data_IF_119133163972
#
_entry.id   IF_119133163972
#
_cell.length_a   1.000
_cell.length_b   1.000
_cell.length_c   1.000
_cell.angle_alpha   90.00
_cell.angle_beta   90.00
_cell.angle_gamma   90.00
#
_symmetry.space_group_name_H-M   'P 1'
#
loop_
_entity.id
_entity.type
_entity.pdbx_description
1 polymer ?
#
# COMPACT_ATOMS: atom_id res chain seq x y z
N UNK A 1 -30.17 -27.02 -22.62
CA UNK A 1 -29.45 -25.86 -22.79
C UNK A 1 -28.90 -25.06 -22.40
N UNK A 2 -28.67 -26.13 -21.01
CA UNK A 2 -27.26 -25.75 -20.01
C UNK A 2 -26.09 -26.03 -19.93
N UNK A 3 -25.86 -26.60 -21.36
CA UNK A 3 -24.16 -27.01 -21.69
C UNK A 3 -23.44 -25.15 -21.84
N UNK A 4 -23.80 -24.46 -22.06
CA UNK A 4 -23.28 -23.20 -22.84
C UNK A 4 -22.96 -22.40 -21.07
N UNK A 5 -24.04 -22.75 -20.17
CA UNK A 5 -23.80 -21.79 -18.95
C UNK A 5 -22.82 -22.20 -18.07
N UNK A 6 -22.95 -23.48 -17.94
CA UNK A 6 -21.26 -24.42 -17.59
C UNK A 6 -20.09 -23.78 -17.53
N UNK A 7 -19.33 -24.17 -19.28
CA UNK A 7 -18.45 -23.53 -19.49
C UNK A 7 -18.07 -22.09 -19.17
N UNK A 8 -18.99 -21.45 -19.52
CA UNK A 8 -19.14 -19.72 -19.13
C UNK A 8 -18.44 -19.90 -17.34
N UNK A 9 -18.98 -20.65 -16.50
CA UNK A 9 -18.41 -20.26 -15.15
C UNK A 9 -17.32 -20.95 -14.79
N UNK A 10 -16.68 -22.27 -15.26
CA UNK A 10 -15.83 -23.12 -15.35
C UNK A 10 -14.78 -22.22 -15.56
N UNK A 11 -14.74 -21.54 -17.25
CA UNK A 11 -14.10 -20.70 -17.68
C UNK A 11 -13.62 -19.23 -16.32
N UNK A 12 -14.70 -18.77 -15.89
CA UNK A 12 -14.39 -17.28 -14.95
C UNK A 12 -13.57 -18.34 -13.30
N UNK A 13 -13.89 -19.48 -13.17
CA UNK A 13 -13.11 -19.70 -11.94
C UNK A 13 -11.69 -20.44 -11.95
N UNK A 14 -11.92 -20.57 -13.62
CA UNK A 14 -9.61 -20.68 -13.55
C UNK A 14 -9.64 -19.40 -13.79
N UNK A 15 -10.27 -18.18 -14.70
CA UNK A 15 -9.37 -16.97 -14.07
C UNK A 15 -9.45 -16.36 -13.04
N UNK A 16 -10.35 -16.73 -11.63
CA UNK A 16 -10.44 -16.44 -10.49
C UNK A 16 -9.12 -16.44 -10.12
N UNK A 17 -8.48 -18.27 -10.42
CA UNK A 17 -7.30 -18.59 -9.89
C UNK A 17 -5.94 -17.74 -10.57
N UNK A 18 -6.07 -17.22 -11.40
CA UNK A 18 -5.36 -16.22 -12.12
C UNK A 18 -5.25 -15.12 -11.30
N UNK A 19 -6.38 -14.14 -10.69
CA UNK A 19 -6.07 -13.28 -10.11
C UNK A 19 -6.00 -13.48 -8.38
N UNK A 20 -5.67 -14.78 -7.98
CA UNK A 20 -5.31 -14.97 -6.62
C UNK A 20 -3.58 -15.36 -6.69
N UNK A 21 -3.28 -15.24 -7.70
CA UNK A 21 -1.96 -15.14 -8.09
C UNK A 21 -1.14 -14.05 -8.47
N UNK A 22 -1.84 -13.30 -9.02
CA UNK A 22 -1.83 -11.75 -9.17
C UNK A 22 -1.73 -11.14 -7.90
N UNK A 23 -3.08 -11.34 -6.78
CA UNK A 23 -3.29 -10.98 -5.23
C UNK A 23 -2.20 -11.54 -4.80
N UNK A 24 -1.02 -12.40 -4.52
CA UNK A 24 -0.02 -12.92 -3.66
C UNK A 24 1.00 -11.84 -4.49
N UNK A 25 1.38 -11.82 -5.96
CA UNK A 25 2.40 -10.91 -6.32
C UNK A 25 2.16 -9.67 -6.19
N UNK A 26 0.97 -8.97 -6.17
CA UNK A 26 0.63 -7.43 -5.43
C UNK A 26 1.23 -7.60 -3.56
N UNK A 27 0.99 -8.54 -3.09
CA UNK A 27 1.31 -8.59 -1.63
C UNK A 27 2.90 -8.78 -1.35
N UNK A 28 3.11 -9.53 -2.34
CA UNK A 28 4.90 -10.04 -2.76
C UNK A 28 5.54 -8.28 -2.57
N UNK A 29 5.46 -7.43 -3.38
CA UNK A 29 5.38 -6.33 -3.87
C UNK A 29 5.82 -5.24 -2.77
N UNK A 30 4.26 -4.96 -1.95
CA UNK A 30 3.64 -4.69 -1.02
C UNK A 30 4.44 -4.95 0.16
N UNK A 31 5.60 -5.97 0.71
CA UNK A 31 6.12 -6.44 2.02
C UNK A 31 7.62 -5.72 1.19
N UNK A 32 7.50 -6.44 -0.47
CA UNK A 32 9.29 -5.30 -0.48
C UNK A 32 9.44 -4.25 -0.32
N UNK A 33 8.36 -3.53 -0.60
CA UNK A 33 8.53 -2.08 -0.38
C UNK A 33 8.34 -1.67 0.75
N UNK A 34 7.45 -2.50 1.92
CA UNK A 34 7.62 -2.07 3.53
C UNK A 34 8.60 -2.75 3.74
N UNK A 35 9.63 -3.50 3.62
CA UNK A 35 10.88 -3.73 4.44
C UNK A 35 11.79 -2.64 3.57
N UNK A 36 11.75 -2.49 2.61
CA UNK A 36 12.74 -1.19 1.85
C UNK A 36 12.31 -0.04 2.51
N UNK A 37 10.90 0.54 2.55
CA UNK A 37 10.68 1.36 3.65
C UNK A 37 10.92 1.27 4.95
N UNK A 38 11.77 0.89 5.81
CA UNK A 38 12.21 0.79 7.22
C UNK A 38 13.81 0.39 6.95
N UNK A 39 14.27 0.15 5.49
CA UNK A 39 15.72 -0.10 5.70
C UNK A 39 16.09 1.55 5.70
N UNK A 40 15.50 2.08 4.40
CA UNK A 40 15.29 3.76 4.42
C UNK A 40 15.18 4.63 5.46
N UNK A 41 13.99 4.07 6.03
CA UNK A 41 14.41 4.99 7.46
C UNK A 41 15.26 4.88 8.31
N UNK A 42 15.56 3.81 8.65
CA UNK A 42 16.90 3.76 8.97
C UNK A 42 18.04 4.13 9.14
N UNK A 43 18.24 4.33 7.38
CA UNK A 43 19.15 4.97 6.59
C UNK A 43 19.40 6.20 6.68
N UNK A 44 18.09 7.03 6.24
CA UNK A 44 17.95 8.42 6.28
C UNK A 44 18.53 8.99 8.17
N UNK A 45 18.12 7.90 9.31
CA UNK A 45 18.02 8.33 10.74
C UNK A 45 19.60 8.05 11.19
N UNK A 46 20.54 7.50 10.90
CA UNK A 46 21.76 7.30 10.98
C UNK A 46 22.47 8.36 9.69
N UNK A 47 21.97 8.78 8.78
CA UNK A 47 22.60 9.83 8.36
C UNK A 47 22.55 11.32 8.58
N UNK A 48 20.98 11.61 9.08
CA UNK A 48 21.08 12.30 9.93
C UNK A 48 21.18 12.74 11.18
N UNK A 49 21.73 11.43 11.38
CA UNK A 49 22.59 11.58 13.08
C UNK A 49 23.92 11.85 12.72
N UNK A 50 24.53 11.56 11.62
CA UNK A 50 25.51 11.54 11.33
C UNK A 50 26.09 13.28 10.84
N UNK A 51 24.83 13.74 10.48
CA UNK A 51 25.47 14.86 9.41
C UNK A 51 24.83 15.93 11.17
N UNK A 52 24.29 15.80 11.92
CA UNK A 52 23.93 16.69 13.07
C UNK A 52 25.24 16.76 14.08
N UNK A 53 26.31 15.10 14.14
CA UNK A 53 27.16 14.86 14.84
C UNK A 53 28.80 15.97 13.62
N UNK A 54 28.29 16.00 12.39
CA UNK A 54 29.81 16.65 11.91
C UNK A 54 29.30 18.24 12.03
N UNK A 55 27.92 18.34 11.78
CA UNK A 55 27.91 19.77 12.04
C UNK A 55 27.96 20.35 13.49
N UNK A 56 27.62 20.04 14.80
CA UNK A 56 27.97 20.13 15.90
C UNK A 56 29.69 20.46 16.31
N UNK A 57 30.40 19.33 15.20
CA UNK A 57 31.79 19.17 15.39
C UNK A 57 32.16 20.75 14.66
N UNK A 58 31.62 21.27 13.49
CA UNK A 58 31.53 22.71 12.59
C UNK A 58 31.30 23.26 13.18
N UNK A 59 30.04 23.36 13.61
CA UNK A 59 29.81 24.81 14.78
C UNK A 59 30.69 25.40 15.71
N UNK A 60 31.45 24.36 16.17
CA UNK A 60 32.59 24.56 17.00
C UNK A 60 33.63 25.45 16.31
N UNK A 61 33.90 25.44 14.78
CA UNK A 61 34.94 25.65 13.63
C UNK A 61 33.98 26.81 13.03
N UNK A 62 32.79 26.96 13.05
CA UNK A 62 32.23 28.18 12.27
C UNK A 62 30.76 29.08 13.12
N UNK A 63 31.50 29.93 13.80
CA UNK A 63 30.24 31.15 14.51
C UNK A 63 30.23 31.60 13.20
N UNK A 64 28.81 32.07 12.84
CA UNK A 64 28.54 33.17 12.42
C UNK A 64 28.28 33.62 10.69
N UNK A 65 28.92 32.62 9.59
CA UNK A 65 29.29 33.12 8.03
C UNK A 65 27.78 32.75 7.46
N UNK A 66 27.46 31.59 7.36
CA UNK A 66 26.93 31.22 6.05
C UNK A 66 25.10 30.21 6.43
N UNK A 67 23.83 31.43 6.74
CA UNK A 67 22.75 30.49 6.81
C UNK A 67 22.02 30.46 4.95
N UNK A 68 22.66 31.16 4.01
CA UNK A 68 22.44 30.10 2.85
C UNK A 68 23.10 29.00 2.19
N UNK A 69 24.14 28.83 3.00
CA UNK A 69 24.49 27.07 2.54
C UNK A 69 24.07 26.30 3.00
N UNK A 70 23.23 26.44 4.34
CA UNK A 70 22.38 25.78 4.87
C UNK A 70 21.33 25.39 3.80
N UNK A 71 20.53 27.10 3.44
CA UNK A 71 18.94 26.70 2.70
C UNK A 71 19.63 25.53 1.66
N UNK A 72 20.28 25.85 0.86
CA UNK A 72 20.72 24.78 -0.31
C UNK A 72 21.01 23.45 -0.08
N UNK A 73 22.04 23.44 1.17
CA UNK A 73 21.91 21.96 1.81
C UNK A 73 20.59 21.29 1.81
N UNK A 74 19.52 21.77 2.96
CA UNK A 74 18.27 21.24 2.92
C UNK A 74 17.56 21.40 1.81
N UNK A 75 17.34 21.86 1.04
CA UNK A 75 17.12 21.82 -0.41
C UNK A 75 17.68 20.73 -1.10
N UNK A 76 18.84 20.20 -1.33
CA UNK A 76 19.41 18.98 -1.94
C UNK A 76 19.35 18.17 -1.39
N UNK A 77 19.55 17.58 0.04
CA UNK A 77 18.56 16.96 0.56
C UNK A 77 17.29 16.62 0.63
N UNK A 78 16.61 17.43 0.58
CA UNK A 78 14.69 17.42 0.33
C UNK A 78 14.73 16.65 -1.12
N UNK A 79 15.55 16.90 -2.23
CA UNK A 79 15.35 16.07 -3.33
C UNK A 79 15.96 15.04 -3.10
N UNK A 80 17.13 14.87 -2.32
CA UNK A 80 17.36 13.57 -2.46
C UNK A 80 16.53 12.19 -1.42
N UNK A 81 15.81 12.81 -0.64
CA UNK A 81 14.69 12.31 0.15
C UNK A 81 13.58 12.16 -0.67
N UNK A 82 13.28 12.74 -1.75
CA UNK A 82 11.94 12.91 -2.07
C UNK A 82 12.41 12.46 -3.63
N UNK A 83 13.10 11.38 -3.45
CA UNK A 83 13.57 10.91 -5.48
C UNK A 83 12.25 11.25 -6.09
N UNK A 84 11.95 11.78 -7.41
CA UNK A 84 10.35 11.59 -7.89
C UNK A 84 10.41 10.53 -8.60
N UNK A 85 11.09 10.06 -8.74
CA UNK A 85 11.39 8.73 -9.88
C UNK A 85 10.37 7.04 -9.04
N UNK A 86 10.97 7.50 -7.31
CA UNK A 86 10.36 6.62 -6.58
C UNK A 86 8.90 6.79 -6.43
N UNK A 87 8.30 7.85 -6.14
CA UNK A 87 7.48 8.02 -5.69
C UNK A 87 6.48 7.80 -7.25
N UNK A 88 6.62 8.22 -8.66
CA UNK A 88 6.03 7.84 -9.72
C UNK A 88 6.00 5.97 -9.64
N UNK A 89 6.89 5.69 -9.21
CA UNK A 89 6.97 3.46 -9.84
C UNK A 89 5.86 3.52 -8.17
N UNK A 90 6.41 4.20 -7.13
CA UNK A 90 4.74 3.76 -6.11
C UNK A 90 3.67 3.80 -6.05
N UNK A 91 3.19 5.09 -7.12
CA UNK A 91 1.74 5.47 -7.47
C UNK A 91 1.73 4.69 -8.66
N UNK A 92 2.15 4.17 -9.72
CA UNK A 92 2.15 3.37 -10.36
C UNK A 92 2.12 1.28 -10.10
N UNK A 93 2.49 1.70 -9.07
CA UNK A 93 2.30 -0.06 -8.49
C UNK A 93 0.75 0.17 -7.88
N UNK A 94 0.63 1.07 -7.10
CA UNK A 94 -0.61 1.36 -6.37
C UNK A 94 -2.32 1.61 -7.33
N UNK A 95 -1.75 2.36 -8.13
CA UNK A 95 -2.78 2.43 -8.99
C UNK A 95 -2.90 1.29 -9.55
N UNK A 96 -2.42 0.06 -9.84
CA UNK A 96 -1.72 -1.09 -10.63
C UNK A 96 -2.96 -2.02 -9.72
N UNK A 97 -2.99 -2.34 -8.45
CA UNK A 97 -3.36 -2.94 -7.07
C UNK A 97 -4.93 -2.37 -7.19
N UNK A 98 -5.12 -0.90 -7.35
CA UNK A 98 -6.37 -0.24 -7.00
C UNK A 98 -7.31 -0.89 -8.62
N UNK A 99 -6.66 -0.60 -9.67
CA UNK A 99 -7.33 -1.34 -10.89
C UNK A 99 -7.35 -2.30 -10.74
N UNK A 100 -6.59 -3.38 -10.08
CA UNK A 100 -7.53 -5.09 -9.97
C UNK A 100 -8.53 -5.09 -9.35
N UNK A 101 -8.83 -3.84 -8.02
CA UNK A 101 -9.41 -4.26 -7.14
C UNK A 101 -10.78 -3.40 -7.85
N UNK A 102 -10.84 -2.50 -8.94
CA UNK A 102 -11.63 -2.19 -9.35
C UNK A 102 -12.48 -3.02 -10.56
N UNK A 103 -11.22 -3.42 -10.94
CA UNK A 103 -12.23 -4.04 -12.04
C UNK A 103 -12.61 -5.60 -11.51
N UNK A 104 -12.34 -6.16 -10.39
CA UNK A 104 -13.30 -7.21 -9.82
C UNK A 104 -14.49 -7.06 -9.56
N UNK A 105 -14.45 -5.39 -8.85
CA UNK A 105 -15.93 -5.08 -8.17
C UNK A 105 -16.80 -4.80 -9.36
N UNK A 106 -16.32 -4.03 -10.12
CA UNK A 106 -17.11 -3.09 -11.51
C UNK A 106 -17.60 -3.94 -12.78
N UNK A 107 -16.59 -4.79 -12.74
CA UNK A 107 -16.91 -5.36 -14.37
C UNK A 107 -17.79 -6.45 -14.42
N UNK A 108 -18.13 -6.46 -15.18
CA UNK A 108 -19.78 -6.81 -15.59
C UNK A 108 -19.43 -8.63 -15.48
N UNK A 109 -18.78 -9.60 -16.26
CA UNK A 109 -18.84 -10.86 -15.88
C UNK A 109 -18.40 -11.63 -14.69
N UNK A 110 -17.27 -10.51 -13.56
CA UNK A 110 -17.43 -10.88 -12.47
C UNK A 110 -18.93 -11.30 -11.40
N UNK A 111 -19.91 -10.51 -12.06
CA UNK A 111 -20.96 -10.68 -11.03
C UNK A 111 -21.65 -11.88 -10.80
N UNK A 112 -20.98 -13.15 -12.16
CA UNK A 112 -21.45 -14.63 -11.89
C UNK A 112 -20.73 -15.22 -10.81
N UNK A 113 -19.79 -14.75 -10.51
CA UNK A 113 -18.82 -15.55 -9.58
C UNK A 113 -19.57 -14.98 -8.24
N UNK A 114 -19.28 -15.99 -7.51
CA UNK A 114 -20.00 -16.19 -5.73
C UNK A 114 -19.66 -14.88 -5.33
N UNK A 115 -20.18 -14.18 -4.29
CA UNK A 115 -19.87 -12.92 -4.32
C UNK A 115 -19.26 -13.07 -3.14
N UNK A 116 -18.78 -13.82 -2.03
CA UNK A 116 -17.79 -14.06 -1.25
C UNK A 116 -16.13 -14.24 -1.60
N UNK A 117 -15.86 -15.40 -2.63
CA UNK A 117 -14.95 -15.39 -3.41
C UNK A 117 -14.54 -13.92 -3.99
N UNK A 118 -15.23 -13.26 -4.45
CA UNK A 118 -15.01 -12.26 -5.04
C UNK A 118 -14.11 -11.16 -4.22
N UNK A 119 -15.39 -10.49 -3.24
CA UNK A 119 -14.91 -9.97 -1.87
C UNK A 119 -13.98 -10.03 -1.28
N UNK A 120 -13.17 -11.57 -0.67
CA UNK A 120 -12.29 -11.73 -0.47
C UNK A 120 -11.50 -11.48 -1.36
N UNK A 121 -11.09 -11.78 -2.51
CA UNK A 121 -10.06 -11.05 -3.59
C UNK A 121 -10.06 -9.60 -3.58
N UNK A 122 -11.18 -8.93 -3.56
CA UNK A 122 -11.37 -7.70 -3.29
C UNK A 122 -10.51 -6.62 -2.41
N UNK A 123 -10.96 -7.38 -0.89
CA UNK A 123 -10.42 -7.11 0.31
C UNK A 123 -8.91 -7.34 0.02
N UNK A 124 -8.29 -8.38 -0.34
CA UNK A 124 -7.24 -8.92 -0.37
C UNK A 124 -6.15 -7.69 -1.39
N UNK A 125 -6.55 -7.23 -2.87
CA UNK A 125 -6.16 -5.99 -3.53
C UNK A 125 -5.94 -4.77 -2.16
N UNK A 126 -7.32 -4.57 -1.89
CA UNK A 126 -6.97 -3.30 -0.87
C UNK A 126 -6.24 -3.32 0.34
N UNK A 127 -6.09 -4.73 0.99
CA UNK A 127 -5.08 -5.03 2.19
C UNK A 127 -3.66 -4.66 1.50
N UNK A 128 -2.91 -5.31 -0.02
CA UNK A 128 -1.89 -4.86 -0.56
C UNK A 128 -1.52 -3.44 -0.56
N UNK A 129 -3.27 -2.87 -1.55
CA UNK A 129 -2.73 -1.34 -1.75
C UNK A 129 -1.98 -0.71 -0.14
N UNK A 130 -2.94 -1.20 1.04
CA UNK A 130 -2.94 -0.77 2.39
C UNK A 130 -1.05 -0.76 2.59
N UNK A 131 -0.84 -1.86 2.63
CA UNK A 131 0.51 -2.51 2.67
C UNK A 131 1.67 -1.06 2.54
N UNK A 132 1.19 -1.40 0.94
CA UNK A 132 2.58 -0.30 -0.04
C UNK A 132 1.81 1.47 0.89
N UNK A 133 1.05 1.90 1.11
CA UNK A 133 0.36 2.75 0.94
C UNK A 133 1.16 3.19 2.87
N UNK A 134 1.47 2.07 3.65
CA UNK A 134 1.56 2.34 5.19
C UNK A 134 3.51 2.06 4.48
N UNK A 135 3.89 1.33 3.63
CA UNK A 135 5.65 1.87 3.17
C UNK A 135 5.76 2.98 2.78
N UNK A 136 5.04 3.95 2.26
CA UNK A 136 4.98 5.20 1.75
C UNK A 136 5.68 6.12 2.83
N UNK A 137 4.33 6.04 3.66
CA UNK A 137 4.37 6.75 5.33
C UNK A 137 5.53 6.50 6.09
N UNK A 138 6.25 4.88 5.80
CA UNK A 138 7.69 4.74 6.79
C UNK A 138 8.47 5.19 5.81
N UNK A 139 8.71 5.87 5.14
CA UNK A 139 10.11 6.49 4.18
C UNK A 139 9.71 8.04 4.10
N UNK A 140 8.82 8.67 4.52
CA UNK A 140 8.71 10.15 4.53
C UNK A 140 9.45 10.18 5.52
N UNK A 141 10.80 10.81 5.96
CA UNK A 141 11.73 11.61 7.20
C UNK A 141 10.80 12.54 7.47
N UNK A 142 9.83 13.58 7.13
CA UNK A 142 9.01 14.42 7.67
C UNK A 142 8.06 14.18 8.10
N UNK A 143 7.76 12.59 8.43
CA UNK A 143 6.15 12.40 8.90
C UNK A 143 6.25 11.88 10.65
N UNK A 144 6.33 13.02 10.92
CA UNK A 144 6.11 13.39 12.07
C UNK A 144 4.55 12.73 12.58
N UNK A 145 4.28 11.91 13.77
CA UNK A 145 2.73 11.96 13.94
C UNK A 145 2.18 12.82 13.11
N UNK A 146 1.44 12.62 12.19
CA UNK A 146 0.61 13.52 11.45
C UNK A 146 -0.20 12.60 10.65
N UNK A 147 -1.67 13.57 9.83
CA UNK A 147 -2.61 13.18 9.39
C UNK A 147 -3.10 11.72 8.12
N UNK A 148 -1.50 12.11 7.99
CA UNK A 148 -1.67 10.32 7.55
C UNK A 148 -1.87 9.53 7.80
N UNK A 149 -0.98 9.10 9.05
CA UNK A 149 -1.53 7.99 9.86
C UNK A 149 -2.66 7.53 10.31
N UNK A 150 -3.91 9.07 10.62
CA UNK A 150 -4.96 9.12 10.79
C UNK A 150 -6.07 7.96 9.64
N UNK A 151 -5.75 8.69 8.27
CA UNK A 151 -5.96 8.27 7.37
C UNK A 151 -5.77 6.89 7.18
N UNK A 152 -4.52 6.53 7.17
CA UNK A 152 -4.35 4.84 6.90
C UNK A 152 -5.33 4.15 8.28
N UNK A 153 -5.50 4.57 9.53
CA UNK A 153 -6.05 3.96 10.34
C UNK A 153 -7.03 4.25 10.28
N UNK A 154 -8.14 4.85 9.86
CA UNK A 154 -9.04 5.26 9.80
C UNK A 154 -9.73 4.16 8.62
N UNK A 155 -9.16 3.87 7.32
CA UNK A 155 -9.51 2.83 6.55
C UNK A 155 -9.01 1.56 6.68
N UNK A 156 -8.01 1.10 7.73
CA UNK A 156 -8.22 0.04 7.95
C UNK A 156 -9.16 -0.21 8.90
N UNK A 157 -9.90 0.79 9.57
CA UNK A 157 -10.66 0.34 10.61
C UNK A 157 -12.14 0.04 9.59
N UNK A 158 -11.85 0.89 8.76
CA UNK A 158 -13.31 0.82 7.84
C UNK A 158 -13.33 -0.36 6.82
N UNK A 159 -12.23 -1.41 6.74
CA UNK A 159 -11.66 -2.70 6.09
C UNK A 159 -12.30 -3.40 6.76
N UNK A 160 -11.57 -3.41 8.06
CA UNK A 160 -11.54 -4.66 8.83
C UNK A 160 -13.46 -5.12 9.49
N UNK A 161 -13.84 -3.58 9.95
CA UNK A 161 -15.31 -3.63 9.65
C UNK A 161 -16.14 -3.92 8.56
N UNK A 162 -15.68 -3.93 7.45
CA UNK A 162 -16.61 -4.01 6.07
C UNK A 162 -16.35 -5.49 5.91
N UNK A 163 -15.43 -6.13 6.35
CA UNK A 163 -14.70 -7.39 6.42
C UNK A 163 -15.67 -8.38 7.37
N UNK A 164 -15.67 -8.14 8.88
CA UNK A 164 -16.19 -8.24 9.67
C UNK A 164 -17.91 -8.51 9.69
N UNK A 165 -18.87 -7.46 9.00
CA UNK A 165 -19.76 -7.19 8.80
C UNK A 165 -19.92 -8.47 8.11
N UNK A 166 -19.29 -8.30 6.53
CA UNK A 166 -19.59 -9.59 5.75
C UNK A 166 -19.75 -11.29 6.42
N UNK A 167 -18.60 -11.40 7.56
CA UNK A 167 -18.49 -12.57 7.86
C UNK A 167 -20.06 -13.08 8.14
N UNK A 168 -20.62 -12.20 9.31
CA UNK A 168 -21.44 -12.32 9.62
C UNK A 168 -22.58 -12.74 9.32
N UNK A 169 -22.78 -12.18 7.45
CA UNK A 169 -23.85 -12.10 7.01
C UNK A 169 -23.69 -14.28 6.24
N UNK A 170 -22.25 -14.74 5.99
CA UNK A 170 -22.13 -16.10 6.05
C UNK A 170 -22.66 -16.83 6.65
N UNK A 171 -22.78 -16.56 7.86
CA UNK A 171 -23.23 -17.43 8.74
C UNK A 171 -25.11 -17.80 8.77
N UNK A 172 -25.23 -16.97 8.53
CA UNK A 172 -27.20 -17.14 8.71
C UNK A 172 -27.11 -17.17 7.09
N UNK A 173 -26.91 -17.70 6.57
CA UNK A 173 -26.85 -18.34 4.74
C UNK A 173 -27.11 -19.97 4.97
N UNK A 174 -26.16 -20.41 5.69
CA UNK A 174 -25.78 -21.80 6.04
C UNK A 174 -26.90 -22.32 6.78
N UNK A 175 -27.63 -21.27 7.80
CA UNK A 175 -28.71 -22.08 8.95
C UNK A 175 -29.72 -21.97 8.16
N UNK A 176 -30.44 -21.80 6.72
CA UNK A 176 -31.77 -21.38 6.15
C UNK A 176 -31.57 -22.58 5.03
N UNK A 177 -30.66 -23.38 4.67
CA UNK A 177 -30.50 -24.49 3.69
C UNK A 177 -29.70 -25.83 4.42
N UNK A 178 -30.15 -26.93 5.27
CA UNK A 178 -29.33 -27.82 5.74
C UNK A 178 -29.07 -28.96 4.29
#
# INVERSE_FOLDING_TARGET
MESKTSLTMDHLEQKLSGWEKWLYASFSVAIIMLAHAFIKDHENIMLTNALFFMEDKAELVRSAANADILSQYYSDLAVAYLSPARLILWLAIQSAIFACAAVLAFFRPWRKVNLSKRMDLIFGFLLAAWINLLALGAQDPLNIPGEYNVLVVIYLLALGLGYWWQGRKKDKAEEVFP
#
